data_IF_286254825723
#
_entry.id   IF_286254825723
#
_cell.length_a   1.000
_cell.length_b   1.000
_cell.length_c   1.000
_cell.angle_alpha   90.00
_cell.angle_beta   90.00
_cell.angle_gamma   90.00
#
_symmetry.space_group_name_H-M   'P 1'
#
loop_
_entity.id
_entity.type
_entity.pdbx_description
1 polymer ?
#
# COMPACT_ATOMS: atom_id res chain seq x y z
N UNK A 1 17.42 -4.54 -1.36
CA UNK A 1 18.24 -4.55 0.66
C UNK A 1 18.90 -4.22 0.40
N UNK A 2 19.16 -3.48 1.53
CA UNK A 2 20.47 -2.92 2.41
C UNK A 2 21.23 -3.95 2.55
N UNK A 3 22.35 -3.78 2.39
CA UNK A 3 23.90 -4.31 2.37
C UNK A 3 24.02 -4.21 3.64
N UNK A 4 24.66 -4.74 4.78
CA UNK A 4 25.29 -4.67 6.23
C UNK A 4 26.58 -4.37 6.17
N UNK A 5 26.64 -3.37 6.50
CA UNK A 5 28.40 -3.11 6.95
C UNK A 5 29.26 -3.54 7.33
N UNK A 6 30.03 -4.54 7.60
CA UNK A 6 30.51 -5.29 8.81
C UNK A 6 31.58 -4.46 9.31
N UNK A 7 32.11 -3.82 8.61
CA UNK A 7 33.49 -2.79 9.32
C UNK A 7 32.90 -1.69 10.66
N UNK A 8 31.34 -1.76 10.37
CA UNK A 8 30.95 -0.33 11.36
C UNK A 8 31.23 -0.98 12.51
N UNK A 9 30.38 -2.09 13.04
CA UNK A 9 30.76 -2.24 14.68
C UNK A 9 32.29 -1.75 14.99
N UNK A 10 33.60 -2.70 14.22
CA UNK A 10 34.41 -2.42 14.79
C UNK A 10 34.69 -1.14 14.68
N UNK A 11 35.06 -0.25 14.05
CA UNK A 11 35.05 1.22 14.22
C UNK A 11 34.13 2.28 15.08
N UNK A 12 32.82 1.73 15.43
CA UNK A 12 32.08 2.46 16.48
C UNK A 12 32.64 2.09 17.76
N UNK A 13 32.88 0.48 17.63
CA UNK A 13 33.50 -0.28 19.11
C UNK A 13 34.84 0.36 19.60
N UNK A 14 35.97 0.36 18.65
CA UNK A 14 37.14 1.28 18.46
C UNK A 14 37.24 3.14 18.95
N UNK A 15 36.03 3.65 17.99
CA UNK A 15 35.59 4.83 18.34
C UNK A 15 35.12 5.41 19.75
N UNK A 16 34.52 4.56 20.73
CA UNK A 16 34.36 4.25 22.00
C UNK A 16 34.91 3.97 22.62
N UNK A 17 36.53 3.19 22.38
CA UNK A 17 37.31 3.02 23.56
C UNK A 17 36.65 1.74 24.10
N UNK A 18 36.12 0.54 23.49
CA UNK A 18 35.60 -0.41 23.38
C UNK A 18 36.90 -1.27 23.31
N UNK A 19 36.95 -2.52 24.08
CA UNK A 19 37.44 -3.96 23.91
C UNK A 19 36.31 -4.36 23.30
N UNK A 20 36.44 -5.67 22.61
CA UNK A 20 35.10 -6.48 22.28
C UNK A 20 34.79 -7.57 23.06
N UNK A 21 36.04 -7.82 24.53
CA UNK A 21 35.00 -8.15 25.84
C UNK A 21 34.21 -6.73 26.68
N UNK A 22 34.59 -5.71 26.51
CA UNK A 22 33.23 -5.04 26.65
C UNK A 22 32.14 -4.99 25.97
N UNK A 23 31.75 -5.12 24.49
CA UNK A 23 30.68 -4.84 23.85
C UNK A 23 30.14 -6.03 24.01
N UNK A 24 30.69 -6.90 24.13
CA UNK A 24 29.97 -8.63 24.34
C UNK A 24 29.30 -8.27 25.12
N UNK A 25 30.13 -7.91 27.00
CA UNK A 25 29.14 -7.82 27.93
C UNK A 25 28.07 -7.25 28.28
N UNK A 26 28.41 -5.52 27.94
CA UNK A 26 26.85 -4.85 27.08
C UNK A 26 25.73 -5.38 26.86
N UNK A 27 26.42 -5.91 25.61
CA UNK A 27 25.24 -6.94 24.57
C UNK A 27 24.88 -8.36 25.34
N UNK A 28 25.63 -8.60 25.95
CA UNK A 28 24.61 -9.67 26.46
C UNK A 28 25.16 -11.22 26.29
N UNK A 29 26.45 -11.16 25.26
CA UNK A 29 26.89 -12.24 24.23
C UNK A 29 28.11 -12.68 24.70
N UNK A 30 28.54 -13.49 23.78
CA UNK A 30 29.99 -14.09 23.46
C UNK A 30 30.66 -13.39 22.88
N UNK A 31 32.15 -13.00 23.46
CA UNK A 31 33.26 -12.47 22.55
C UNK A 31 33.45 -12.77 21.37
N UNK A 32 33.17 -14.20 21.21
CA UNK A 32 33.52 -14.92 19.80
C UNK A 32 32.17 -14.51 18.64
N UNK A 33 30.57 -14.10 19.23
CA UNK A 33 30.11 -13.42 18.41
C UNK A 33 30.60 -12.31 17.79
N UNK A 34 30.94 -11.38 18.73
CA UNK A 34 31.30 -10.12 18.15
C UNK A 34 32.51 -9.83 17.23
N UNK A 35 33.45 -10.91 17.54
CA UNK A 35 34.83 -10.98 16.49
C UNK A 35 34.09 -11.66 15.18
N UNK A 36 32.97 -12.88 15.52
CA UNK A 36 32.43 -13.23 13.93
C UNK A 36 31.78 -11.83 13.22
N UNK A 37 31.23 -10.91 14.33
CA UNK A 37 30.54 -10.03 13.17
C UNK A 37 31.80 -8.79 12.64
N UNK A 38 32.98 -8.55 13.36
CA UNK A 38 33.63 -7.87 13.13
C UNK A 38 34.33 -8.48 12.03
N UNK A 39 34.31 -9.42 11.39
CA UNK A 39 35.31 -10.28 10.64
C UNK A 39 34.16 -10.56 9.41
N UNK A 40 32.89 -10.56 9.50
CA UNK A 40 32.69 -10.88 8.33
C UNK A 40 31.93 -12.02 8.32
N UNK A 41 31.95 -12.77 9.25
CA UNK A 41 31.56 -14.37 9.70
C UNK A 41 30.10 -14.47 9.56
N UNK A 42 29.52 -13.42 10.00
CA UNK A 42 27.86 -13.79 10.70
C UNK A 42 27.68 -12.03 10.84
N UNK A 43 25.98 -11.80 10.99
CA UNK A 43 25.61 -10.51 10.87
C UNK A 43 24.66 -10.47 12.16
N UNK A 44 24.66 -9.73 13.01
CA UNK A 44 23.99 -9.52 14.07
C UNK A 44 22.28 -9.96 13.93
N UNK A 45 21.27 -10.10 14.68
CA UNK A 45 20.10 -10.41 14.47
C UNK A 45 19.79 -8.95 14.84
N UNK A 46 18.30 -8.40 14.11
CA UNK A 46 17.96 -6.93 13.95
C UNK A 46 17.66 -6.60 15.75
N UNK A 47 17.60 -7.47 16.53
CA UNK A 47 17.39 -7.09 17.95
C UNK A 47 18.65 -6.25 18.30
N UNK A 48 20.01 -7.38 17.88
CA UNK A 48 21.11 -6.72 18.23
C UNK A 48 21.59 -5.90 17.68
N UNK A 49 21.52 -5.16 16.29
CA UNK A 49 21.36 -4.33 15.84
C UNK A 49 20.80 -2.83 16.49
N UNK A 50 19.41 -3.18 16.61
CA UNK A 50 19.02 -1.84 17.90
C UNK A 50 19.58 -2.28 19.26
N UNK A 51 19.94 -3.05 19.70
CA UNK A 51 20.85 -2.98 20.87
C UNK A 51 22.70 -1.83 20.90
N UNK A 52 22.87 -2.16 19.78
CA UNK A 52 24.20 -1.68 19.34
C UNK A 52 24.10 -0.06 18.58
N UNK A 53 22.86 0.39 18.59
CA UNK A 53 22.63 1.36 17.77
C UNK A 53 22.59 2.35 19.40
N UNK A 54 21.75 1.87 20.22
CA UNK A 54 21.81 2.67 21.45
C UNK A 54 23.02 2.56 22.14
N UNK A 55 23.99 1.52 22.24
CA UNK A 55 25.40 1.72 23.20
C UNK A 55 26.04 2.57 22.12
N UNK A 56 25.99 2.66 20.61
CA UNK A 56 26.98 3.61 20.12
C UNK A 56 26.19 5.13 19.85
N UNK A 57 25.19 5.03 20.82
CA UNK A 57 24.05 6.51 20.07
C UNK A 57 24.60 7.18 18.48
N UNK A 58 24.24 5.79 17.43
CA UNK A 58 24.00 5.98 16.14
C UNK A 58 22.65 5.73 16.16
N UNK A 59 21.85 5.96 14.53
CA UNK A 59 20.86 5.35 13.71
C UNK A 59 20.94 4.21 13.39
N UNK A 60 19.88 3.56 13.32
CA UNK A 60 19.97 1.77 13.12
C UNK A 60 20.19 1.61 11.48
N UNK A 61 20.41 2.77 10.26
CA UNK A 61 20.69 2.61 9.20
C UNK A 61 22.24 2.74 8.85
N UNK A 62 22.66 3.24 10.59
CA UNK A 62 24.10 3.76 10.22
C UNK A 62 24.86 2.55 9.54
N UNK A 63 24.25 1.11 10.21
CA UNK A 63 24.87 -0.32 10.16
C UNK A 63 24.86 -0.83 9.04
N UNK A 64 24.52 -0.09 7.61
CA UNK A 64 24.41 -0.28 6.52
C UNK A 64 24.60 0.00 5.44
N UNK A 65 25.52 -0.35 4.45
CA UNK A 65 26.16 0.48 3.50
C UNK A 65 24.41 1.19 2.89
N UNK A 66 25.68 2.67 2.32
CA UNK A 66 24.57 3.35 2.14
C UNK A 66 24.07 3.26 0.20
N UNK A 67 23.66 2.60 -0.16
CA UNK A 67 23.23 2.82 -1.59
C UNK A 67 23.60 4.12 -1.65
N UNK A 68 24.40 3.79 -3.01
CA UNK A 68 24.41 5.66 -3.55
C UNK A 68 23.20 5.47 -4.51
N UNK A 69 22.14 5.70 -4.01
CA UNK A 69 20.82 6.25 -4.61
C UNK A 69 20.08 6.48 -3.53
N UNK A 70 20.39 6.67 -2.31
CA UNK A 70 19.42 7.57 -1.37
C UNK A 70 19.39 9.12 -2.27
N UNK A 71 18.48 9.23 -2.89
CA UNK A 71 18.39 10.70 -3.30
C UNK A 71 17.79 11.20 -2.22
N UNK A 72 18.18 12.09 -1.62
CA UNK A 72 17.62 13.07 -0.62
C UNK A 72 15.75 13.09 -1.31
N UNK A 73 14.93 12.44 -1.02
CA UNK A 73 13.62 13.15 -1.28
C UNK A 73 13.29 14.42 -1.22
N UNK A 74 13.50 15.07 -2.03
CA UNK A 74 13.18 16.98 -1.88
C UNK A 74 12.19 16.99 -1.60
N UNK A 75 12.39 17.59 -0.32
CA UNK A 75 11.47 18.25 0.67
C UNK A 75 10.00 18.74 0.23
N UNK A 76 8.86 17.77 0.22
CA UNK A 76 7.59 17.99 -0.38
C UNK A 76 7.07 19.87 -0.66
N UNK A 77 7.34 19.85 -1.82
CA UNK A 77 6.97 21.41 -2.01
C UNK A 77 5.19 21.52 -1.65
N UNK A 78 4.51 20.58 -1.13
CA UNK A 78 3.35 21.02 -0.80
C UNK A 78 2.45 19.24 -0.51
N UNK A 79 1.39 19.32 -0.63
CA UNK A 79 0.83 17.98 -0.03
C UNK A 79 -0.25 17.49 -1.03
N UNK A 80 -0.50 16.07 -1.53
CA UNK A 80 -1.60 15.75 -2.67
C UNK A 80 -2.92 15.80 -1.61
N UNK A 81 -4.19 16.02 -2.40
CA UNK A 81 -5.64 16.29 -2.24
C UNK A 81 -5.75 14.81 -1.34
N UNK A 82 -6.89 14.94 -0.60
CA UNK A 82 -7.61 14.47 0.63
C UNK A 82 -8.37 13.36 -0.62
N UNK A 83 -8.60 13.59 -1.90
CA UNK A 83 -9.21 12.69 -2.82
C UNK A 83 -8.20 11.49 -2.99
N UNK A 84 -6.82 11.92 -2.50
CA UNK A 84 -5.64 10.66 -3.27
C UNK A 84 -5.57 9.69 -1.91
N UNK A 85 -6.07 9.93 -1.18
CA UNK A 85 -6.66 9.25 0.22
C UNK A 85 -7.85 7.89 0.12
N UNK A 86 -9.00 8.54 -0.29
CA UNK A 86 -10.08 8.04 -0.45
C UNK A 86 -10.49 8.02 -1.85
N UNK A 87 -10.17 6.45 -2.69
CA UNK A 87 -10.40 6.53 -4.03
C UNK A 87 -11.83 5.00 -3.51
N UNK A 88 -12.33 5.22 -4.41
CA UNK A 88 -13.50 4.19 -4.63
C UNK A 88 -12.69 3.47 -5.72
N UNK A 89 -12.95 1.73 -5.46
CA UNK A 89 -12.39 0.93 -5.99
C UNK A 89 -12.78 -1.00 -5.69
N UNK A 90 -12.32 -1.77 -6.35
CA UNK A 90 -12.72 -2.82 -5.86
C UNK A 90 -12.10 -3.55 -5.18
N UNK A 91 -12.41 -4.16 -3.60
CA UNK A 91 -11.27 -4.88 -2.80
C UNK A 91 -10.61 -6.12 -3.58
N UNK A 92 -9.83 -6.97 -3.27
CA UNK A 92 -9.55 -7.08 -1.65
C UNK A 92 -8.14 -6.08 -1.79
N UNK A 93 -7.83 -5.36 -2.73
CA UNK A 93 -5.99 -4.70 -2.79
C UNK A 93 -6.18 -3.12 -3.74
N UNK A 94 -5.93 -2.82 -2.96
CA UNK A 94 -5.26 -1.11 -4.19
C UNK A 94 -4.47 -1.66 -4.91
N UNK A 95 -3.77 -2.35 -4.71
CA UNK A 95 -2.28 -2.58 -6.06
C UNK A 95 -2.92 -3.59 -6.65
N UNK A 96 -3.56 -4.77 -6.42
CA UNK A 96 -3.58 -5.70 -7.00
C UNK A 96 -4.92 -5.82 -8.19
N UNK A 97 -6.08 -5.20 -7.48
CA UNK A 97 -7.43 -4.81 -8.17
C UNK A 97 -7.05 -3.49 -8.24
N UNK A 98 -7.67 -2.40 -8.07
CA UNK A 98 -7.61 -1.29 -8.19
C UNK A 98 -6.71 -0.56 -9.60
N UNK A 99 -5.13 -1.04 -9.15
CA UNK A 99 -3.96 -0.20 -10.05
C UNK A 99 -4.37 -1.00 -11.15
N UNK A 100 -4.40 -2.13 -11.36
CA UNK A 100 -5.17 -3.37 -12.50
C UNK A 100 -6.25 -2.46 -13.38
N UNK A 101 -7.73 -2.36 -12.37
CA UNK A 101 -9.06 -1.95 -13.28
C UNK A 101 -8.36 -0.30 -14.04
N UNK A 102 -7.80 0.35 -13.37
CA UNK A 102 -7.79 1.92 -13.49
C UNK A 102 -6.64 1.63 -15.03
N UNK A 103 -5.46 0.60 -15.06
CA UNK A 103 -4.38 0.40 -16.18
C UNK A 103 -5.61 -0.55 -17.27
N UNK A 104 -6.44 -0.98 -16.99
CA UNK A 104 -7.15 -1.52 -18.01
C UNK A 104 -8.13 -0.35 -18.63
N UNK A 105 -8.99 0.50 -18.39
CA UNK A 105 -9.54 1.70 -18.24
C UNK A 105 -8.51 2.56 -19.81
N UNK A 106 -7.48 2.59 -19.17
CA UNK A 106 -6.78 3.93 -19.75
C UNK A 106 -6.20 3.13 -20.83
N UNK A 107 -5.70 1.90 -21.12
CA UNK A 107 -5.21 1.11 -22.24
C UNK A 107 -6.52 0.82 -23.05
N UNK A 108 -7.85 0.71 -22.85
CA UNK A 108 -8.70 0.57 -23.78
C UNK A 108 -9.16 1.57 -24.39
N UNK A 109 -9.25 2.45 -23.78
CA UNK A 109 -9.42 4.14 -23.98
C UNK A 109 -8.48 4.67 -25.13
N UNK A 110 -7.35 4.30 -25.04
CA UNK A 110 -6.24 4.02 -25.75
C UNK A 110 -6.10 3.52 -27.13
N UNK A 111 -7.04 2.49 -26.89
CA UNK A 111 -7.38 1.29 -27.90
C UNK A 111 -8.41 0.88 -28.56
N UNK A 112 -9.67 2.03 -28.56
CA UNK A 112 -10.98 1.33 -28.56
C UNK A 112 -11.17 0.64 -30.17
N UNK A 113 -9.99 0.71 -31.17
CA UNK A 113 -10.14 -0.19 -32.68
C UNK A 113 -9.86 -1.68 -31.78
N UNK A 114 -9.14 -2.09 -30.86
CA UNK A 114 -8.66 -3.29 -30.29
C UNK A 114 -9.96 -4.11 -30.80
N UNK A 115 -9.62 -5.68 -30.72
CA UNK A 115 -10.69 -6.48 -31.08
C UNK A 115 -10.21 -7.49 -29.67
N UNK A 116 -8.80 -7.49 -29.37
CA UNK A 116 -8.17 -8.04 -28.63
C UNK A 116 -7.29 -7.55 -27.96
N UNK A 117 -7.34 -8.13 -26.30
CA UNK A 117 -5.73 -7.89 -25.54
C UNK A 117 -5.40 -8.94 -24.59
N UNK A 118 -4.49 -9.19 -24.66
CA UNK A 118 -3.43 -9.96 -24.05
C UNK A 118 -2.61 -9.53 -22.80
N UNK A 119 -2.65 -9.85 -21.64
CA UNK A 119 -2.45 -9.21 -20.32
C UNK A 119 -1.00 -10.09 -19.66
N UNK A 120 -0.06 -10.05 -19.49
CA UNK A 120 0.91 -10.80 -18.34
C UNK A 120 1.17 -9.92 -17.42
N UNK A 121 0.62 -10.43 -16.08
CA UNK A 121 1.37 -9.87 -14.51
C UNK A 121 2.56 -10.99 -14.58
N UNK A 122 3.88 -9.97 -14.08
CA UNK A 122 4.99 -10.46 -13.12
C UNK A 122 4.76 -9.81 -11.68
N UNK A 123 6.06 -10.61 -11.19
CA UNK A 123 6.14 -10.39 -9.69
C UNK A 123 5.36 -10.92 -8.82
N UNK A 124 4.76 -9.94 -7.58
CA UNK A 124 3.90 -10.15 -6.92
C UNK A 124 2.59 -10.19 -7.63
N UNK A 125 2.53 -9.62 -8.53
CA UNK A 125 1.01 -9.14 -9.32
C UNK A 125 0.81 -11.09 -9.93
N UNK A 126 1.80 -11.51 -10.36
CA UNK A 126 1.67 -12.91 -10.94
C UNK A 126 1.42 -13.73 -9.35
N UNK A 127 2.19 -14.04 -8.83
CA UNK A 127 2.07 -14.58 -7.54
C UNK A 127 1.32 -14.39 -6.92
N UNK A 128 0.53 -13.16 -6.62
CA UNK A 128 -0.86 -13.69 -5.96
C UNK A 128 -2.20 -13.26 -6.22
N UNK A 129 -1.94 -12.69 -7.97
CA UNK A 129 -2.78 -12.42 -8.20
C UNK A 129 -4.08 -12.95 -8.53
N UNK A 130 -4.43 -13.99 -8.49
CA UNK A 130 -5.72 -15.08 -8.63
C UNK A 130 -6.13 -14.98 -7.14
N UNK A 131 -5.56 -15.18 -5.85
CA UNK A 131 -5.69 -14.82 -4.74
C UNK A 131 -6.74 -13.37 -4.75
N UNK A 132 -6.14 -12.70 -5.44
CA UNK A 132 -6.52 -11.09 -4.70
C UNK A 132 -7.44 -10.41 -6.06
N UNK A 133 -7.96 -11.88 -7.35
CA UNK A 133 -8.92 -11.38 -8.39
C UNK A 133 -8.20 -10.84 -9.57
N UNK A 134 -6.88 -10.39 -9.67
CA UNK A 134 -6.22 -9.56 -10.31
C UNK A 134 -6.75 -9.82 -12.17
N UNK A 135 -6.96 -10.97 -12.77
CA UNK A 135 -7.28 -11.65 -13.70
C UNK A 135 -8.60 -11.39 -13.72
N UNK A 136 -9.70 -11.97 -12.82
CA UNK A 136 -11.12 -11.53 -12.91
C UNK A 136 -10.90 -9.93 -13.79
N UNK A 137 -10.97 -8.95 -12.34
CA UNK A 137 -10.93 -7.67 -12.86
C UNK A 137 -10.54 -6.88 -14.35
N UNK A 138 -9.23 -7.65 -14.78
CA UNK A 138 -9.12 -7.27 -16.14
C UNK A 138 -9.60 -7.75 -16.76
N UNK A 139 -10.30 -9.13 -16.36
CA UNK A 139 -11.49 -9.34 -17.83
C UNK A 139 -12.63 -8.67 -17.78
N UNK A 140 -13.02 -8.23 -16.39
CA UNK A 140 -14.30 -7.55 -17.00
C UNK A 140 -13.95 -6.27 -17.41
N UNK A 141 -12.82 -5.40 -16.86
CA UNK A 141 -12.89 -4.24 -17.07
C UNK A 141 -12.72 -4.10 -19.00
N UNK A 142 -11.87 -4.87 -19.37
CA UNK A 142 -11.57 -5.10 -21.12
C UNK A 142 -12.63 -5.62 -21.85
N UNK A 143 -13.82 -6.13 -20.88
CA UNK A 143 -15.26 -6.63 -21.79
C UNK A 143 -15.98 -5.52 -22.24
N UNK A 144 -16.60 -5.99 -23.61
CA UNK A 144 -16.83 -7.08 -24.59
C UNK A 144 -15.70 -7.79 -25.42
N UNK A 145 -14.66 -6.83 -25.26
CA UNK A 145 -13.03 -7.01 -25.92
C UNK A 145 -12.58 -8.15 -25.35
N UNK A 146 -12.59 -9.29 -25.73
CA UNK A 146 -11.87 -10.78 -25.48
C UNK A 146 -9.96 -10.21 -24.80
N UNK A 147 -10.07 -10.76 -23.51
CA UNK A 147 -8.56 -11.01 -23.22
C UNK A 147 -8.29 -12.19 -22.45
N UNK A 148 -7.13 -12.34 -22.71
CA UNK A 148 -6.40 -13.55 -22.20
C UNK A 148 -5.65 -12.81 -20.65
N UNK A 149 -5.36 -13.39 -19.94
CA UNK A 149 -4.33 -12.75 -18.16
C UNK A 149 -3.57 -14.39 -18.27
N UNK A 150 -1.82 -13.92 -18.31
CA UNK A 150 -1.18 -14.68 -18.15
C UNK A 150 -0.70 -14.84 -16.77
N UNK A 151 -0.08 -15.72 -16.30
CA UNK A 151 1.12 -14.55 -15.02
C UNK A 151 2.36 -15.70 -15.50
N UNK A 152 3.26 -14.65 -15.51
CA UNK A 152 4.37 -15.49 -15.83
C UNK A 152 5.21 -15.00 -14.38
N UNK A 153 6.25 -16.32 -13.78
CA UNK A 153 6.78 -16.41 -12.56
C UNK A 153 8.38 -16.61 -13.39
N UNK A 154 8.79 -16.27 -14.23
CA UNK A 154 9.88 -16.64 -14.65
C UNK A 154 11.02 -15.20 -14.38
N UNK A 155 10.10 -14.00 -14.63
CA UNK A 155 10.81 -12.89 -14.54
C UNK A 155 11.64 -12.56 -13.22
N UNK A 156 12.48 -12.56 -12.83
CA UNK A 156 13.04 -11.68 -11.26
C UNK A 156 13.97 -10.76 -11.55
N UNK A 157 14.05 -9.94 -12.41
CA UNK A 157 14.75 -8.42 -12.62
C UNK A 157 13.12 -7.92 -13.00
N UNK A 158 12.69 -7.06 -12.48
CA UNK A 158 11.64 -6.14 -12.88
C UNK A 158 11.75 -4.98 -12.30
N UNK A 159 11.73 -3.74 -13.04
CA UNK A 159 11.32 -2.41 -12.22
C UNK A 159 10.60 -1.69 -11.44
N UNK A 160 9.62 -2.53 -10.95
CA UNK A 160 8.65 -2.92 -9.82
C UNK A 160 7.72 -3.98 -9.60
N UNK A 161 7.94 -4.43 -8.38
CA UNK A 161 7.06 -5.94 -8.03
C UNK A 161 5.56 -5.85 -8.61
N UNK A 162 5.20 -5.15 -9.09
CA UNK A 162 4.18 -5.04 -9.20
C UNK A 162 3.72 -4.95 -11.08
N UNK A 163 4.24 -5.23 -11.78
CA UNK A 163 4.68 -4.85 -13.34
C UNK A 163 3.15 -5.40 -13.75
N UNK A 164 2.88 -5.29 -15.26
CA UNK A 164 1.82 -5.66 -16.07
C UNK A 164 2.30 -5.29 -17.60
N UNK A 165 2.40 -6.29 -17.88
CA UNK A 165 2.53 -6.05 -19.54
C UNK A 165 1.19 -6.05 -20.42
N UNK A 166 0.26 -5.01 -21.16
CA UNK A 166 -0.75 -4.96 -22.13
C UNK A 166 -0.33 -5.04 -23.40
N UNK A 167 -0.97 -5.67 -24.21
CA UNK A 167 -0.83 -5.82 -25.39
C UNK A 167 -1.97 -5.64 -26.01
N UNK A 168 -2.66 -4.93 -27.26
CA UNK A 168 -3.60 -4.50 -27.68
C UNK A 168 -3.30 -5.16 -28.94
N UNK A 169 -4.29 -5.94 -29.64
CA UNK A 169 -4.67 -6.13 -30.98
C UNK A 169 -5.61 -6.06 -32.20
N UNK A 170 -5.51 -6.19 -33.26
CA UNK A 170 -7.00 -6.01 -33.76
C UNK A 170 -6.65 -6.70 -35.17
N UNK A 171 -7.47 -7.84 -35.55
CA UNK A 171 -7.49 -8.53 -36.75
C UNK A 171 -5.99 -9.61 -36.57
N UNK A 172 -5.45 -10.15 -35.29
CA UNK A 172 -4.48 -10.58 -35.24
C UNK A 172 -2.95 -10.03 -35.35
N UNK A 173 -3.25 -8.52 -35.70
CA UNK A 173 -1.77 -7.76 -35.79
C UNK A 173 -1.76 -7.13 -34.18
N UNK A 174 -0.87 -6.49 -34.08
CA UNK A 174 0.03 -5.98 -32.17
C UNK A 174 -0.39 -4.46 -32.69
N UNK A 175 -1.20 -3.47 -32.12
CA UNK A 175 -1.35 -2.33 -32.16
C UNK A 175 -0.68 -1.16 -31.58
N UNK A 176 -0.30 -2.05 -30.03
CA UNK A 176 0.02 -1.33 -28.80
C UNK A 176 1.07 -2.34 -27.97
N UNK A 177 1.97 -2.39 -27.40
CA UNK A 177 2.56 -3.15 -25.88
C UNK A 177 2.75 -1.74 -25.36
N UNK A 178 2.46 -1.95 -23.53
CA UNK A 178 1.98 -1.26 -22.82
C UNK A 178 2.46 -1.91 -21.77
N UNK A 179 3.58 -1.45 -21.05
CA UNK A 179 4.38 -1.54 -19.33
C UNK A 179 3.95 -0.90 -18.31
N UNK A 180 3.17 -1.41 -17.11
CA UNK A 180 2.36 -0.46 -16.20
C UNK A 180 2.93 -1.17 -14.96
N UNK A 181 3.38 -0.50 -14.14
CA UNK A 181 3.66 -0.63 -12.44
C UNK A 181 2.17 -0.05 -11.50
N UNK A 182 1.71 -0.75 -11.02
CA UNK A 182 1.06 -0.72 -9.63
C UNK A 182 1.56 -0.12 -8.70
N UNK A 183 1.98 0.49 -8.37
CA UNK A 183 2.51 1.22 -7.15
C UNK A 183 2.01 1.96 -5.69
N UNK A 184 0.82 1.25 -5.64
CA UNK A 184 0.25 1.36 -4.33
C UNK A 184 -0.85 2.42 -4.18
N UNK A 185 -2.15 2.48 -3.13
CA UNK A 185 -3.28 3.14 -3.23
C UNK A 185 -3.70 3.43 -4.35
N UNK A 186 -3.86 2.21 -5.30
CA UNK A 186 -4.56 2.35 -6.43
C UNK A 186 -3.84 3.02 -7.57
N UNK A 187 -2.68 3.64 -7.87
CA UNK A 187 -2.25 4.39 -8.30
C UNK A 187 -1.17 3.43 -9.57
N UNK A 188 -1.17 4.01 -10.44
CA UNK A 188 -0.37 3.53 -11.67
C UNK A 188 0.92 3.83 -12.33
N UNK A 189 2.13 3.57 -12.92
CA UNK A 189 2.72 4.60 -13.46
C UNK A 189 2.94 3.64 -15.33
N UNK A 190 3.27 4.25 -16.07
CA UNK A 190 3.47 3.88 -17.40
C UNK A 190 4.91 4.14 -17.37
N UNK A 191 5.48 2.79 -18.15
CA UNK A 191 6.66 2.66 -18.44
C UNK A 191 7.44 3.42 -19.68
N UNK A 192 8.37 4.46 -19.44
CA UNK A 192 8.68 5.54 -20.21
C UNK A 192 7.81 6.62 -20.42
N UNK A 193 6.32 6.70 -19.69
CA UNK A 193 5.64 7.74 -20.31
C UNK A 193 5.85 8.86 -18.87
N UNK A 194 6.30 10.08 -18.51
CA UNK A 194 6.01 10.74 -17.45
C UNK A 194 5.05 10.62 -16.75
N UNK A 195 5.60 10.47 -15.23
CA UNK A 195 4.51 10.51 -13.80
C UNK A 195 3.88 11.75 -14.20
N UNK A 196 2.40 11.77 -14.49
CA UNK A 196 1.00 12.65 -14.36
C UNK A 196 2.00 13.02 -12.76
N UNK A 197 2.57 14.39 -12.62
CA UNK A 197 3.01 14.79 -11.31
C UNK A 197 1.16 15.16 -10.69
N UNK A 198 0.94 14.76 -9.89
CA UNK A 198 -0.25 15.35 -8.75
C UNK A 198 -0.23 16.34 -8.36
N UNK A 199 -0.87 17.62 -8.96
CA UNK A 199 -0.85 18.95 -8.44
C UNK A 199 -0.96 18.82 -6.80
N UNK A 200 0.13 19.50 -5.81
CA UNK A 200 0.03 19.72 -4.58
C UNK A 200 -1.14 20.70 -4.11
N UNK A 201 -1.93 20.09 -3.64
CA UNK A 201 -3.41 20.65 -3.37
C UNK A 201 -2.97 21.67 -1.87
N UNK A 202 -2.37 21.17 -0.92
CA UNK A 202 -1.56 21.66 0.33
C UNK A 202 -0.32 22.60 -0.29
N UNK A 203 -0.58 23.52 0.24
CA UNK A 203 0.51 24.25 0.67
C UNK A 203 1.80 24.22 1.74
N UNK A 204 1.28 24.03 2.73
CA UNK A 204 1.65 23.30 4.05
C UNK A 204 1.98 21.76 4.25
N UNK A 205 2.93 21.49 4.72
CA UNK A 205 3.97 20.25 4.46
C UNK A 205 3.56 19.79 6.41
N UNK A 206 3.77 20.39 6.92
CA UNK A 206 3.76 19.89 8.78
C UNK A 206 2.34 20.02 9.15
N UNK A 207 1.86 20.01 10.26
CA UNK A 207 0.86 20.31 10.78
C UNK A 207 1.19 21.20 11.94
N UNK A 208 2.13 21.72 12.14
CA UNK A 208 2.27 23.03 13.17
C UNK A 208 1.92 24.26 12.55
N UNK A 209 2.41 23.75 10.77
CA UNK A 209 2.42 24.96 10.16
C UNK A 209 0.50 24.95 9.41
N UNK A 210 0.34 24.52 9.43
CA UNK A 210 -1.32 24.02 9.37
C UNK A 210 -2.15 24.46 10.16
N UNK A 211 -1.62 24.51 11.86
CA UNK A 211 -2.35 24.58 12.64
C UNK A 211 -2.01 25.89 12.94
N UNK A 212 -1.24 26.66 12.70
CA UNK A 212 -0.61 27.92 12.97
C UNK A 212 -1.58 28.92 11.99
N UNK A 213 -1.86 28.42 10.73
CA UNK A 213 -2.14 28.92 9.34
C UNK A 213 -3.86 28.89 10.03
N UNK A 214 -4.71 27.50 10.65
CA UNK A 214 -5.97 28.01 11.06
C UNK A 214 -6.13 28.79 12.01
N UNK A 215 -4.92 28.95 13.17
CA UNK A 215 -5.47 30.29 14.08
C UNK A 215 -5.23 31.36 13.44
N UNK A 216 -4.15 31.52 12.67
CA UNK A 216 -4.21 33.36 12.67
C UNK A 216 -5.56 33.64 11.54
N UNK A 217 -6.24 32.48 10.76
CA UNK A 217 -7.58 32.90 10.14
C UNK A 217 -8.93 32.71 10.92
N UNK A 218 -8.48 32.20 12.11
CA UNK A 218 -9.60 31.75 13.02
C UNK A 218 -10.73 30.32 12.35
N UNK A 219 -10.29 29.61 11.68
CA UNK A 219 -10.84 28.48 10.79
C UNK A 219 -10.78 26.74 11.38
N UNK A 220 -11.27 26.50 11.39
CA UNK A 220 -11.42 24.86 11.99
C UNK A 220 -10.25 24.28 10.41
N UNK A 221 -10.43 22.88 11.01
CA UNK A 221 -9.20 22.08 10.17
C UNK A 221 -9.86 21.82 9.11
N UNK A 222 -11.58 21.43 8.99
CA UNK A 222 -12.41 21.16 7.66
C UNK A 222 -12.49 22.35 6.41
N UNK A 223 -12.52 23.78 7.13
CA UNK A 223 -12.47 24.86 6.04
C UNK A 223 -11.20 24.88 5.90
N UNK A 224 -10.32 24.59 6.21
CA UNK A 224 -8.86 24.41 5.53
C UNK A 224 -8.65 23.47 4.37
N UNK A 225 -9.40 22.43 4.52
CA UNK A 225 -9.58 21.36 3.64
C UNK A 225 -10.53 21.80 2.68
N UNK A 226 -11.26 22.43 2.61
CA UNK A 226 -12.47 22.95 1.68
C UNK A 226 -11.65 24.03 0.78
N UNK A 227 -10.99 25.03 1.85
CA UNK A 227 -10.47 25.78 1.15
C UNK A 227 -9.32 25.63 0.32
N UNK A 228 -8.50 24.58 0.55
CA UNK A 228 -7.46 24.20 -0.47
C UNK A 228 -8.02 22.60 -1.38
N UNK A 229 -8.74 21.89 -1.24
CA UNK A 229 -9.57 21.74 -2.68
C UNK A 229 -10.13 22.40 -2.98
N UNK A 230 -9.92 21.55 -4.23
CA UNK A 230 -10.77 22.77 -5.39
C UNK A 230 -12.33 22.50 -5.89
N UNK A 231 -13.13 23.08 -7.03
CA UNK A 231 -14.27 22.37 -7.27
C UNK A 231 -14.69 21.30 -7.38
N UNK A 232 -15.89 20.58 -7.05
CA UNK A 232 -16.19 19.43 -7.28
C UNK A 232 -15.36 18.07 -5.47
N UNK A 233 -15.02 19.20 -4.96
CA UNK A 233 -14.46 18.41 -3.71
C UNK A 233 -15.54 17.63 -2.98
N UNK A 234 -16.47 18.83 -2.70
CA UNK A 234 -18.24 18.07 -1.89
C UNK A 234 -18.73 17.00 -2.41
N UNK A 235 -18.70 16.83 -3.58
CA UNK A 235 -20.21 15.89 -4.82
C UNK A 235 -18.85 14.67 -4.81
N UNK A 236 -17.41 14.73 -4.59
CA UNK A 236 -16.32 13.74 -4.56
C UNK A 236 -16.85 12.76 -2.99
N UNK A 237 -16.60 13.87 -2.21
CA UNK A 237 -16.76 13.73 -0.41
C UNK A 237 -17.97 12.88 -0.19
N UNK A 238 -19.29 13.39 -0.76
CA UNK A 238 -20.58 12.94 -0.70
C UNK A 238 -20.27 11.59 -1.72
N UNK A 239 -19.73 11.18 -2.87
CA UNK A 239 -19.81 10.12 -3.41
C UNK A 239 -19.01 8.70 -2.27
N UNK A 240 -18.14 9.33 -2.04
CA UNK A 240 -17.04 8.81 -1.23
C UNK A 240 -18.10 7.81 -0.19
N UNK A 241 -18.71 9.14 0.79
CA UNK A 241 -19.41 8.92 1.90
C UNK A 241 -20.89 8.13 1.65
N UNK A 242 -21.18 8.01 0.37
CA UNK A 242 -22.71 7.12 0.19
C UNK A 242 -21.86 5.89 -0.19
N UNK A 243 -20.93 5.72 -0.89
CA UNK A 243 -19.95 4.52 -1.24
C UNK A 243 -19.57 3.35 -0.09
N UNK A 244 -18.97 4.21 1.18
CA UNK A 244 -18.68 3.67 2.58
C UNK A 244 -19.78 2.87 2.67
N UNK A 245 -20.93 4.34 3.23
CA UNK A 245 -22.65 3.70 4.01
C UNK A 245 -22.89 2.28 2.80
N UNK A 246 -22.83 2.51 1.78
CA UNK A 246 -23.24 0.88 1.00
C UNK A 246 -22.68 0.12 0.85
N UNK A 247 -21.40 0.38 1.23
CA UNK A 247 -20.39 -1.01 1.60
C UNK A 247 -21.08 -1.61 2.67
N UNK A 248 -20.60 -0.46 4.11
CA UNK A 248 -21.09 -1.08 5.52
C UNK A 248 -22.82 -1.35 5.35
N UNK A 249 -23.58 -1.04 4.62
CA UNK A 249 -25.03 -2.17 4.44
C UNK A 249 -25.02 -3.39 4.31
N UNK A 250 -24.40 -3.33 2.91
CA UNK A 250 -24.08 -4.94 1.98
C UNK A 250 -23.56 -5.31 2.94
N UNK A 251 -22.32 -5.43 3.78
CA UNK A 251 -21.57 -6.59 4.91
C UNK A 251 -22.50 -6.46 5.72
N UNK A 252 -23.04 -5.52 6.36
CA UNK A 252 -23.86 -5.93 7.13
C UNK A 252 -25.20 -6.76 7.06
N UNK A 253 -25.76 -7.18 5.86
CA UNK A 253 -26.80 -7.65 5.26
C UNK A 253 -26.55 -9.16 4.63
N UNK A 254 -24.99 -9.46 4.50
CA UNK A 254 -24.23 -10.30 3.74
C UNK A 254 -23.99 -11.63 5.09
N UNK A 255 -23.70 -12.45 4.55
CA UNK A 255 -23.48 -14.05 5.20
C UNK A 255 -22.74 -14.77 3.93
N UNK A 256 -22.10 -15.99 4.63
CA UNK A 256 -21.43 -17.38 4.59
C UNK A 256 -19.89 -17.19 4.52
N UNK A 257 -19.35 -17.67 3.87
CA UNK A 257 -17.86 -18.00 3.95
C UNK A 257 -17.07 -17.04 2.84
N UNK A 258 -15.95 -16.27 3.04
CA UNK A 258 -15.13 -15.65 2.63
C UNK A 258 -14.71 -16.05 1.18
N UNK A 259 -14.32 -15.75 0.10
CA UNK A 259 -13.09 -16.76 -0.89
C UNK A 259 -12.13 -16.73 -0.64
N UNK A 260 -11.43 -17.22 -1.18
CA UNK A 260 -10.14 -17.74 -1.44
C UNK A 260 -9.58 -19.09 -0.47
N UNK A 261 -10.35 -19.81 -0.28
CA UNK A 261 -10.24 -21.14 0.47
C UNK A 261 -9.76 -21.19 1.47
N UNK A 262 -10.05 -20.49 2.56
CA UNK A 262 -9.63 -20.31 4.21
C UNK A 262 -11.09 -20.87 5.06
N UNK A 263 -12.05 -20.87 4.29
CA UNK A 263 -13.48 -21.13 4.74
C UNK A 263 -13.93 -20.23 6.19
N UNK A 264 -13.17 -18.97 6.10
CA UNK A 264 -13.39 -18.22 7.05
C UNK A 264 -14.73 -17.75 6.97
N UNK A 265 -15.80 -17.40 7.80
CA UNK A 265 -17.27 -17.03 7.99
C UNK A 265 -17.21 -15.63 8.09
N UNK A 266 -18.37 -14.95 7.50
CA UNK A 266 -18.51 -13.91 7.72
C UNK A 266 -19.35 -13.44 9.57
N UNK A 267 -18.83 -12.28 9.50
CA UNK A 267 -19.51 -12.47 11.56
C UNK A 267 -20.06 -10.83 11.41
N UNK A 268 -20.00 -9.69 10.46
CA UNK A 268 -20.81 -8.51 10.49
C UNK A 268 -22.21 -8.75 10.93
N UNK A 269 -22.95 -8.99 10.02
CA UNK A 269 -24.62 -9.43 10.08
C UNK A 269 -24.75 -9.88 11.80
N UNK A 270 -24.32 -11.34 12.17
CA UNK A 270 -24.35 -11.71 13.14
C UNK A 270 -23.30 -10.81 14.64
N UNK A 271 -22.71 -10.11 14.54
CA UNK A 271 -22.26 -8.70 15.68
C UNK A 271 -23.09 -7.80 15.65
N UNK A 272 -23.97 -7.34 14.77
CA UNK A 272 -25.17 -6.18 14.29
C UNK A 272 -26.59 -6.62 14.93
N UNK A 273 -26.68 -8.14 14.30
CA UNK A 273 -27.89 -8.22 15.25
C UNK A 273 -27.99 -9.03 16.15
N UNK A 274 -27.09 -9.61 16.95
CA UNK A 274 -27.01 -10.16 18.31
C UNK A 274 -27.27 -9.48 19.04
N UNK A 275 -28.34 -9.43 20.27
CA UNK A 275 -29.07 -8.79 21.26
C UNK A 275 -28.45 -9.44 22.87
N UNK A 276 -27.74 -9.44 23.68
CA UNK A 276 -27.61 -9.61 24.52
C UNK A 276 -28.42 -9.85 25.77
N UNK A 277 -29.16 -9.88 26.39
CA UNK A 277 -30.60 -9.32 27.13
C UNK A 277 -29.68 -8.22 28.39
N UNK A 278 -28.37 -9.02 29.02
CA UNK A 278 -27.87 -8.12 30.03
C UNK A 278 -26.70 -7.64 29.64
N UNK A 279 -26.68 -7.16 28.62
CA UNK A 279 -25.24 -6.07 27.66
C UNK A 279 -25.35 -4.77 28.31
N UNK A 280 -24.03 -4.56 28.75
CA UNK A 280 -23.61 -2.98 29.17
C UNK A 280 -23.79 -2.46 27.18
N UNK A 281 -24.08 -0.80 28.40
CA UNK A 281 -24.25 -0.03 26.87
C UNK A 281 -22.46 0.55 25.92
N UNK A 282 -21.75 0.46 26.90
CA UNK A 282 -20.54 0.14 26.59
C UNK A 282 -20.03 -0.79 25.71
N UNK A 283 -20.29 -2.18 26.18
CA UNK A 283 -20.00 -3.53 25.20
C UNK A 283 -20.94 -3.13 23.93
N UNK A 284 -22.14 -2.26 23.73
CA UNK A 284 -22.98 -2.57 22.90
C UNK A 284 -22.07 -1.37 21.69
N UNK A 285 -22.27 -0.54 22.25
CA UNK A 285 -21.31 0.58 21.45
C UNK A 285 -20.18 -0.40 20.70
N UNK A 286 -19.53 -0.60 21.19
CA UNK A 286 -17.98 -1.62 20.27
C UNK A 286 -18.43 -2.85 20.13
N UNK A 287 -19.72 -3.59 20.27
CA UNK A 287 -19.65 -4.57 19.41
C UNK A 287 -20.53 -3.60 18.19
N UNK A 288 -21.40 -3.42 17.82
CA UNK A 288 -21.60 -2.18 16.68
C UNK A 288 -20.60 -1.49 16.02
N UNK A 289 -19.67 -1.04 16.48
CA UNK A 289 -18.19 -0.42 15.83
C UNK A 289 -17.51 -1.55 14.89
N UNK A 290 -17.32 -2.37 15.78
CA UNK A 290 -16.91 -3.94 15.33
C UNK A 290 -17.58 -4.27 14.10
N UNK A 291 -18.47 -4.36 14.20
CA UNK A 291 -19.87 -4.71 13.36
C UNK A 291 -19.44 -4.13 12.01
N UNK A 292 -19.55 -2.48 11.65
CA UNK A 292 -18.96 -2.23 10.52
C UNK A 292 -17.53 -2.21 10.50
N UNK A 293 -16.47 -2.57 10.52
CA UNK A 293 -15.13 -2.44 10.65
C UNK A 293 -15.60 -3.97 10.04
N UNK A 294 -16.09 -5.18 10.66
CA UNK A 294 -16.07 -6.16 9.84
C UNK A 294 -17.09 -6.57 8.94
N UNK A 295 -17.95 -5.88 8.80
CA UNK A 295 -18.99 -5.53 7.08
C UNK A 295 -17.50 -5.37 6.32
N UNK A 296 -17.02 -3.95 6.23
CA UNK A 296 -16.17 -3.04 5.51
C UNK A 296 -15.03 -4.64 4.67
N UNK A 297 -14.39 -5.09 6.23
CA UNK A 297 -13.04 -6.23 5.59
C UNK A 297 -13.30 -7.69 5.01
N UNK A 298 -14.88 -7.79 5.29
CA UNK A 298 -15.54 -8.84 4.75
C UNK A 298 -15.82 -8.48 3.12
N UNK A 299 -16.46 -7.34 3.20
CA UNK A 299 -16.76 -6.69 1.49
C UNK A 299 -15.47 -6.63 0.60
N UNK A 300 -14.44 -6.39 1.30
CA UNK A 300 -13.25 -5.97 0.65
C UNK A 300 -12.57 -7.29 0.19
N UNK A 301 -12.32 -8.44 1.36
CA UNK A 301 -12.28 -9.45 1.06
C UNK A 301 -13.27 -10.20 -0.15
N UNK A 302 -14.27 -9.93 -0.18
CA UNK A 302 -15.27 -10.67 -0.92
C UNK A 302 -15.09 -10.14 -2.82
N UNK A 303 -14.05 -9.12 -2.79
CA UNK A 303 -14.14 -8.46 -3.90
C UNK A 303 -15.13 -7.51 -4.33
N UNK A 304 -15.69 -6.68 -3.56
CA UNK A 304 -17.24 -5.54 -3.56
C UNK A 304 -16.19 -4.61 -3.74
N UNK A 305 -17.27 -3.27 -4.18
CA UNK A 305 -16.71 -1.99 -3.77
C UNK A 305 -16.67 -1.41 -2.78
N UNK A 306 -15.31 -0.65 -2.47
CA UNK A 306 -14.76 -0.60 -1.13
C UNK A 306 -14.66 0.46 -1.44
N UNK A 307 -14.02 1.82 -0.44
CA UNK A 307 -13.56 3.26 -0.75
C UNK A 307 -11.97 2.82 0.66
N UNK A 308 -10.48 3.06 -0.38
CA UNK A 308 -9.54 2.94 0.52
C UNK A 308 -9.48 4.11 1.38
N UNK A 309 -8.80 3.78 2.54
CA UNK A 309 -9.07 4.84 4.23
C UNK A 309 -7.58 4.57 4.94
N UNK A 310 -6.20 4.22 3.94
CA UNK A 310 -5.57 4.72 2.93
C UNK A 310 -5.64 3.76 1.72
N UNK A 311 -6.07 2.53 2.26
CA UNK A 311 -5.28 1.07 1.31
C UNK A 311 -7.05 0.38 1.40
#
# INVERSE_FOLDING_TARGET
MERFNFNIIKELRLKNGMTQKMLSHQLGISNRAVSKWESGLSQPSASHIFRLAEIFNVPMDAFYERSQSVTVKPEPTGMLSVTDIYKIGRGPSSSHTIGPERACEIIKERNKQADYFKVVLYGSLAKTGKGHGTDTVIRKTLAPVKCDVCFDFSQNDLPHPNTMLFTAYKDGKELSSKRVFSVGGGDIVFENEPISQKSMVYRHTKFNEIAEYCQERQMRLWEYVEENEGEGFDEYMKTVWEAMKHSIHNGLNDEGILPGGLNIQKKAKTLYNNQHIDEKAETRENRIVCSYAFAIGEQNASGETIVTAPT
#
